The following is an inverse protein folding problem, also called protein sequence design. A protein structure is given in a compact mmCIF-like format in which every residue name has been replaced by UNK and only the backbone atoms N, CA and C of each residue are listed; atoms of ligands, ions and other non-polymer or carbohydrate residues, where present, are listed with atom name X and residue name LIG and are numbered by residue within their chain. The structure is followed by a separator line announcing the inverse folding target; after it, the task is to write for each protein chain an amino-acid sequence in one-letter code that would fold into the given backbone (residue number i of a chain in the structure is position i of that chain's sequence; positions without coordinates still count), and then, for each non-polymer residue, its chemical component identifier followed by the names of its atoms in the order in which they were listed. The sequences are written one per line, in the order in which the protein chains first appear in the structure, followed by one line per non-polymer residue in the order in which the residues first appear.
data_IF_049480410701
#
_entry.id   IF_049480410701
#
_cell.length_a   1.000
_cell.length_b   1.000
_cell.length_c   1.000
_cell.angle_alpha   90.00
_cell.angle_beta   90.00
_cell.angle_gamma   90.00
#
_symmetry.space_group_name_H-M   'P 1'
#
loop_
_entity.id
_entity.type
_entity.pdbx_description
1 polymer ?
#
# COMPACT_ATOMS: atom_id res chain seq x y z
N UNK A 1 -58.56 12.67 -27.08
CA UNK A 1 -59.24 12.08 -26.00
C UNK A 1 -59.19 10.77 -24.83
N UNK A 2 -59.14 11.57 -23.54
CA UNK A 2 -58.69 10.37 -22.93
C UNK A 2 -57.49 9.39 -22.24
N UNK A 3 -56.69 10.22 -21.46
CA UNK A 3 -56.23 9.11 -20.58
C UNK A 3 -56.40 7.99 -20.63
N UNK A 4 -55.57 7.00 -20.53
CA UNK A 4 -55.09 5.87 -19.40
C UNK A 4 -54.04 5.66 -19.16
N UNK A 5 -54.30 5.68 -17.39
CA UNK A 5 -52.32 5.71 -16.37
C UNK A 5 -52.62 4.16 -16.88
N UNK A 6 -51.49 3.33 -17.12
CA UNK A 6 -50.41 2.65 -16.68
C UNK A 6 -49.60 2.72 -15.72
N UNK A 7 -49.20 2.38 -14.57
CA UNK A 7 -48.16 2.24 -13.32
C UNK A 7 -46.78 1.86 -13.64
N UNK A 8 -45.75 2.76 -13.45
CA UNK A 8 -44.79 1.89 -13.68
C UNK A 8 -44.21 1.86 -12.19
N UNK A 9 -44.64 0.54 -11.38
CA UNK A 9 -44.18 -0.04 -10.51
C UNK A 9 -42.72 -1.28 -10.77
N UNK A 10 -41.74 -0.15 -10.80
CA UNK A 10 -40.68 -0.92 -11.18
C UNK A 10 -39.14 -0.18 -11.28
N UNK A 11 -39.81 1.24 -10.06
CA UNK A 11 -38.16 1.86 -9.47
C UNK A 11 -37.11 1.30 -8.60
N UNK A 12 -36.04 0.56 -9.30
CA UNK A 12 -35.62 -0.10 -8.47
C UNK A 12 -34.62 0.86 -7.79
N UNK A 13 -34.90 0.50 -6.52
CA UNK A 13 -34.08 1.45 -5.61
C UNK A 13 -32.73 2.04 -5.76
N UNK A 14 -32.74 3.07 -6.00
CA UNK A 14 -31.54 3.65 -6.37
C UNK A 14 -30.63 4.12 -5.29
N UNK A 15 -29.96 3.36 -4.45
CA UNK A 15 -29.25 3.00 -2.90
C UNK A 15 -29.08 4.51 -2.75
N UNK A 16 -29.28 4.52 -1.69
CA UNK A 16 -29.92 5.86 -0.67
C UNK A 16 -27.82 6.33 -0.32
N UNK A 17 -27.79 7.99 -1.27
CA UNK A 17 -27.08 8.67 -0.10
C UNK A 17 -25.32 7.40 0.15
N UNK A 18 -24.83 7.23 -0.68
CA UNK A 18 -22.85 7.42 0.13
C UNK A 18 -23.09 9.18 0.09
N UNK A 19 -22.47 9.27 1.35
CA UNK A 19 -22.10 10.72 2.10
C UNK A 19 -21.28 11.33 1.23
N UNK A 20 -21.91 12.57 0.36
CA UNK A 20 -20.86 13.18 -0.44
C UNK A 20 -19.69 13.56 0.71
N UNK A 21 -18.16 12.79 0.50
CA UNK A 21 -16.97 13.51 1.16
C UNK A 21 -16.78 14.71 0.86
N UNK A 22 -16.33 15.52 1.60
CA UNK A 22 -15.93 16.73 1.41
C UNK A 22 -15.04 16.67 0.78
N UNK A 23 -14.55 17.19 -0.33
CA UNK A 23 -14.14 17.51 -1.53
C UNK A 23 -12.74 17.85 -1.41
N UNK A 24 -12.13 17.44 -1.22
CA UNK A 24 -10.80 18.21 -0.75
C UNK A 24 -10.23 18.51 0.72
N UNK A 25 -9.01 19.56 1.50
CA UNK A 25 -8.80 20.40 2.18
C UNK A 25 -9.54 21.94 0.78
N UNK A 26 -9.74 22.67 1.99
CA UNK A 26 -10.34 24.02 0.73
C UNK A 26 -8.96 24.78 0.34
N UNK A 27 -8.30 24.35 -1.05
CA UNK A 27 -7.68 24.65 -1.70
C UNK A 27 -6.06 23.72 -2.71
N UNK A 28 -5.71 23.99 -3.27
CA UNK A 28 -4.28 22.74 -3.55
C UNK A 28 -3.49 22.34 -2.91
N UNK A 29 -3.95 22.46 -1.30
CA UNK A 29 -2.88 22.07 -0.01
C UNK A 29 -2.21 20.80 -0.19
N UNK A 30 -3.08 19.74 0.31
CA UNK A 30 -2.20 18.49 -0.41
C UNK A 30 -1.78 18.34 -1.03
N UNK A 31 -2.13 18.62 -2.49
CA UNK A 31 -1.17 18.60 -3.60
C UNK A 31 -0.45 19.20 -3.35
N UNK A 32 0.43 20.25 -3.20
CA UNK A 32 1.10 21.15 -3.12
C UNK A 32 2.26 20.44 -1.78
N UNK A 33 1.37 19.75 -1.11
CA UNK A 33 2.37 19.14 -0.05
C UNK A 33 2.54 18.38 -0.02
N UNK A 34 1.84 16.99 -1.17
CA UNK A 34 2.69 15.53 -1.70
C UNK A 34 4.05 16.25 -2.55
N UNK A 35 3.68 17.45 -3.61
CA UNK A 35 4.82 17.66 -4.85
C UNK A 35 5.99 17.88 -4.23
N UNK A 36 5.66 19.27 -2.54
CA UNK A 36 7.16 20.17 -2.23
C UNK A 36 7.63 18.58 -1.12
N UNK A 37 6.85 17.45 -0.47
CA UNK A 37 7.45 16.74 0.23
C UNK A 37 7.77 15.18 -1.10
N UNK A 38 7.63 14.84 -2.21
CA UNK A 38 8.06 13.86 -3.12
C UNK A 38 9.13 14.92 -4.32
N UNK A 39 8.70 16.01 -4.72
CA UNK A 39 9.34 16.69 -6.08
C UNK A 39 8.97 16.07 -7.18
N UNK A 40 7.63 15.53 -6.86
CA UNK A 40 7.27 14.99 -8.16
C UNK A 40 5.94 15.60 -8.89
N UNK A 41 5.88 15.86 -9.93
CA UNK A 41 5.03 16.70 -10.71
C UNK A 41 3.75 15.83 -10.76
N UNK A 42 2.97 16.29 -10.05
CA UNK A 42 1.62 14.91 -9.92
C UNK A 42 0.82 16.25 -10.82
N UNK A 43 0.67 17.39 -11.05
CA UNK A 43 -0.45 18.00 -11.59
C UNK A 43 -0.14 17.80 -13.05
N UNK A 44 1.07 16.99 -14.13
CA UNK A 44 1.46 16.63 -15.04
C UNK A 44 0.48 15.43 -15.73
N UNK A 45 -0.33 14.56 -14.94
CA UNK A 45 -1.18 13.36 -15.25
C UNK A 45 -2.36 14.34 -15.62
N UNK A 46 -2.33 13.95 -16.87
CA UNK A 46 -3.37 13.75 -17.82
C UNK A 46 -4.70 12.36 -17.59
N UNK A 47 -4.12 11.52 -16.57
CA UNK A 47 -5.38 10.15 -16.70
C UNK A 47 -5.36 9.39 -17.84
N UNK A 48 -4.14 8.86 -18.45
CA UNK A 48 -4.10 8.03 -19.71
C UNK A 48 -4.12 6.59 -19.35
N UNK A 49 -4.23 6.44 -17.83
CA UNK A 49 -4.17 5.17 -17.08
C UNK A 49 -3.65 4.15 -17.57
N UNK A 50 -2.33 4.32 -18.30
CA UNK A 50 -1.39 3.23 -18.09
C UNK A 50 -0.43 2.91 -17.44
N UNK A 51 -0.68 3.54 -16.07
CA UNK A 51 0.17 2.91 -14.95
C UNK A 51 -0.56 1.96 -14.29
N UNK A 52 -1.71 2.05 -14.88
CA UNK A 52 -2.45 0.94 -14.14
C UNK A 52 -2.59 -0.56 -14.73
N UNK A 53 -2.79 -0.41 -16.37
CA UNK A 53 -2.86 -1.70 -17.18
C UNK A 53 -1.32 -1.86 -17.40
N UNK A 54 0.14 -1.36 -16.80
CA UNK A 54 1.56 -1.54 -16.72
C UNK A 54 1.08 -2.79 -14.82
N UNK A 55 0.34 -2.22 -14.23
CA UNK A 55 -0.01 -2.66 -13.12
C UNK A 55 -0.28 -4.56 -12.47
N UNK A 56 0.67 -5.30 -12.70
CA UNK A 56 0.34 -6.92 -12.61
C UNK A 56 -0.71 -7.39 -11.59
N UNK A 57 -1.03 -6.14 -10.38
CA UNK A 57 -2.07 -6.94 -8.88
C UNK A 57 -3.44 -5.48 -9.20
N UNK A 58 -3.36 -4.62 -10.49
CA UNK A 58 -4.28 -3.94 -10.46
C UNK A 58 -5.59 -4.60 -10.14
N UNK A 59 -5.91 -5.55 -10.50
CA UNK A 59 -7.26 -6.24 -10.18
C UNK A 59 -7.39 -6.35 -8.57
N UNK A 60 -6.59 -6.40 -8.13
CA UNK A 60 -6.77 -7.03 -6.67
C UNK A 60 -6.55 -5.28 -5.98
N UNK A 61 -6.24 -3.98 -6.32
CA UNK A 61 -6.58 -2.63 -6.18
C UNK A 61 -7.86 -1.94 -5.69
N UNK A 62 -8.16 -1.87 -4.82
CA UNK A 62 -9.33 -0.74 -4.22
C UNK A 62 -9.53 0.46 -5.18
N UNK A 63 -8.10 1.23 -5.32
CA UNK A 63 -8.17 2.38 -6.01
C UNK A 63 -7.38 2.37 -6.96
N UNK A 64 -7.28 2.15 -8.55
CA UNK A 64 -6.62 2.00 -8.86
C UNK A 64 -4.73 3.23 -9.24
N UNK A 65 -3.70 3.31 -10.06
CA UNK A 65 -2.78 4.00 -9.87
C UNK A 65 -2.95 5.29 -10.95
N UNK A 66 -3.97 5.31 -11.42
CA UNK A 66 -4.41 6.57 -12.08
C UNK A 66 -4.86 7.24 -10.98
N UNK A 67 -6.04 6.79 -10.85
CA UNK A 67 -7.50 6.75 -9.66
C UNK A 67 -6.66 7.57 -8.44
N UNK A 68 -5.27 7.01 -7.72
CA UNK A 68 -4.23 7.36 -6.61
C UNK A 68 -4.22 9.12 -7.16
N UNK A 69 -3.21 9.33 -8.58
CA UNK A 69 -2.84 10.27 -8.67
C UNK A 69 -4.03 11.27 -9.21
N UNK A 70 -5.23 10.85 -9.12
CA UNK A 70 -6.54 11.73 -9.44
C UNK A 70 -6.83 12.31 -8.42
N UNK A 71 -6.79 11.54 -6.74
CA UNK A 71 -6.97 11.53 -5.87
C UNK A 71 -6.33 12.43 -4.95
N UNK A 72 -4.94 12.37 -5.36
CA UNK A 72 -3.64 13.72 -4.91
C UNK A 72 -4.37 15.34 -5.37
N UNK A 73 -4.85 14.85 -6.72
CA UNK A 73 -5.15 16.04 -7.34
C UNK A 73 -6.36 16.73 -6.77
N UNK A 74 -7.15 16.06 -6.29
CA UNK A 74 -7.96 16.40 -5.63
C UNK A 74 -8.34 16.69 -4.35
N UNK A 75 -7.35 16.16 -3.78
CA UNK A 75 -6.95 16.35 -1.97
C UNK A 75 -7.62 15.48 -1.09
N UNK A 76 -8.03 14.00 -1.39
CA UNK A 76 -8.63 13.24 -1.63
C UNK A 76 -8.16 12.01 0.08
N UNK A 77 -7.22 13.00 0.81
CA UNK A 77 -6.24 12.66 1.22
C UNK A 77 -6.84 11.30 2.28
N UNK A 78 -7.87 11.24 3.18
CA UNK A 78 -8.49 10.40 4.00
C UNK A 78 -9.12 9.45 3.67
N UNK A 79 -9.71 9.45 2.03
CA UNK A 79 -9.62 7.83 1.13
C UNK A 79 -8.25 7.17 0.73
N UNK A 80 -7.28 8.12 0.69
CA UNK A 80 -6.37 7.49 0.20
C UNK A 80 -5.40 6.90 1.37
N UNK A 81 -5.65 7.35 2.53
CA UNK A 81 -4.59 6.64 3.42
C UNK A 81 -5.45 5.36 4.18
N UNK A 82 -6.57 5.47 4.38
CA UNK A 82 -7.85 4.43 4.31
C UNK A 82 -7.59 3.32 3.05
N UNK A 83 -6.94 3.60 2.03
CA UNK A 83 -6.89 2.56 0.62
C UNK A 83 -6.11 1.74 0.90
N UNK A 84 -6.82 0.30 0.39
CA UNK A 84 -5.87 -1.04 0.97
C UNK A 84 -4.57 -0.93 -0.67
N UNK A 85 -5.01 -0.33 -1.48
CA UNK A 85 -4.04 -0.49 -2.40
C UNK A 85 -3.01 0.16 -2.12
N UNK A 86 -2.18 0.97 -1.02
CA UNK A 86 -1.43 1.53 -0.49
C UNK A 86 -0.29 0.10 -0.21
N UNK A 87 -1.11 -0.77 0.59
CA UNK A 87 -0.74 -1.77 1.31
C UNK A 87 -0.31 -3.01 0.23
N UNK A 88 -1.12 -3.22 -0.47
CA UNK A 88 -0.98 -4.07 -1.74
C UNK A 88 0.22 -3.88 -2.81
N UNK A 89 0.18 -2.61 -2.85
CA UNK A 89 1.63 -1.73 -4.07
C UNK A 89 3.08 -3.27 -3.69
N UNK A 90 3.60 -3.65 -5.22
CA UNK A 90 4.73 -4.02 -4.68
C UNK A 90 5.87 -3.26 -4.86
N UNK A 91 5.49 -1.74 -5.11
CA UNK A 91 6.52 -1.30 -5.11
C UNK A 91 7.88 -1.51 -6.82
N UNK A 92 7.21 -2.33 -7.60
CA UNK A 92 8.30 -2.34 -8.65
C UNK A 92 8.30 -1.61 -9.36
N UNK A 93 7.85 -0.11 -9.58
CA UNK A 93 8.17 0.52 -10.66
C UNK A 93 7.78 1.00 -11.98
N UNK A 94 6.76 -0.30 -12.15
CA UNK A 94 6.37 -0.38 -13.79
C UNK A 94 5.18 1.09 -13.82
N UNK A 95 4.36 1.58 -13.02
CA UNK A 95 3.71 2.14 -13.40
C UNK A 95 4.73 3.67 -13.88
N UNK A 96 5.61 4.17 -12.81
CA UNK A 96 6.51 5.60 -13.05
C UNK A 96 7.24 5.28 -14.74
N UNK A 97 7.79 3.63 -14.69
CA UNK A 97 8.62 3.29 -16.05
C UNK A 97 7.92 4.38 -17.66
N UNK A 98 6.62 3.50 -17.67
CA UNK A 98 5.60 3.89 -18.55
C UNK A 98 4.86 5.20 -18.44
N UNK A 99 4.95 6.07 -17.55
CA UNK A 99 4.55 7.33 -17.92
C UNK A 99 4.75 8.03 -18.82
N UNK A 100 4.35 8.79 -19.52
CA UNK A 100 4.65 9.66 -20.63
C UNK A 100 4.84 10.72 -20.25
N UNK A 101 4.15 11.24 -19.27
CA UNK A 101 4.84 12.32 -18.49
C UNK A 101 5.72 12.63 -17.49
N UNK A 102 6.39 11.17 -16.76
CA UNK A 102 7.64 11.06 -16.31
C UNK A 102 6.67 11.90 -14.78
N UNK A 103 5.40 11.45 -14.46
CA UNK A 103 4.95 11.51 -12.87
C UNK A 103 5.34 9.90 -12.71
N UNK A 104 6.17 10.12 -11.42
CA UNK A 104 6.66 9.18 -10.20
C UNK A 104 5.57 8.80 -9.00
N UNK A 105 4.81 7.47 -10.18
CA UNK A 105 3.42 7.15 -9.57
C UNK A 105 3.53 6.41 -8.35
N UNK A 106 5.23 5.53 -8.53
CA UNK A 106 5.47 4.36 -7.57
C UNK A 106 5.80 5.58 -6.21
N UNK A 107 6.38 6.21 -6.32
CA UNK A 107 6.93 7.32 -4.91
C UNK A 107 5.90 8.13 -4.26
N UNK A 108 5.14 8.33 -5.25
CA UNK A 108 3.34 8.45 -4.90
C UNK A 108 2.73 7.73 -3.92
N UNK A 109 2.77 6.62 -4.08
CA UNK A 109 1.89 5.18 -3.96
C UNK A 109 3.04 4.78 -2.31
N UNK A 110 4.16 4.96 -2.45
CA UNK A 110 5.27 4.91 -1.58
C UNK A 110 5.05 6.03 -0.27
N UNK A 111 4.79 7.27 -0.42
CA UNK A 111 5.13 8.44 0.91
C UNK A 111 3.83 8.09 1.06
N UNK A 112 2.98 8.24 0.58
CA UNK A 112 1.32 7.76 0.88
C UNK A 112 1.26 6.49 1.71
N UNK A 113 2.49 5.67 1.86
CA UNK A 113 2.17 4.32 2.46
C UNK A 113 2.86 5.09 3.82
N UNK A 114 3.92 6.14 3.92
CA UNK A 114 4.78 6.12 4.46
C UNK A 114 3.74 7.79 5.68
N UNK A 115 3.20 8.38 5.15
CA UNK A 115 1.49 9.22 6.00
C UNK A 115 0.78 8.07 6.80
N UNK A 116 0.34 6.67 5.69
CA UNK A 116 -0.93 6.32 6.46
C UNK A 116 -0.15 5.43 7.78
N UNK A 117 1.22 4.99 7.93
CA UNK A 117 1.97 4.50 8.79
C UNK A 117 2.29 5.57 9.70
N UNK A 118 2.14 6.40 9.76
CA UNK A 118 2.93 7.56 10.61
C UNK A 118 1.23 8.41 11.53
N UNK A 119 -0.05 8.20 10.67
CA UNK A 119 -1.01 7.89 10.76
C UNK A 119 -1.81 7.72 11.91
N UNK A 120 -2.84 8.27 12.65
CA UNK A 120 -4.02 7.48 13.53
C UNK A 120 -4.71 6.36 12.88
N UNK A 121 -4.70 6.23 11.30
CA UNK A 121 -5.40 5.34 10.70
C UNK A 121 -5.36 4.09 10.63
N UNK A 122 -6.04 3.23 10.93
CA UNK A 122 -5.74 1.78 11.00
C UNK A 122 -5.83 1.39 9.76
N UNK A 123 -4.69 0.59 8.94
CA UNK A 123 -4.35 0.02 7.73
C UNK A 123 -5.81 -0.62 6.90
N UNK A 124 -6.36 -0.76 6.32
CA UNK A 124 -7.32 -1.62 5.95
C UNK A 124 -7.18 -3.44 6.20
N UNK A 125 -5.67 -3.41 5.39
CA UNK A 125 -4.69 -4.34 5.12
C UNK A 125 -4.09 -4.83 6.07
N UNK A 126 -4.35 -5.41 7.42
CA UNK A 126 -3.21 -5.06 9.00
C UNK A 126 -2.15 -6.16 8.90
N UNK A 127 -2.38 -7.37 7.95
CA UNK A 127 -1.64 -8.28 7.83
C UNK A 127 -0.27 -7.65 6.86
N UNK A 128 -0.94 -7.40 5.96
CA UNK A 128 0.28 -6.90 4.60
C UNK A 128 1.19 -5.90 5.80
N UNK A 129 0.32 -4.23 6.56
CA UNK A 129 1.07 -3.42 7.05
C UNK A 129 2.57 -3.81 8.57
N UNK A 130 1.71 -4.84 9.07
CA UNK A 130 2.40 -5.54 10.26
C UNK A 130 3.95 -6.05 9.26
N UNK A 131 3.76 -6.72 8.20
CA UNK A 131 4.53 -7.45 7.26
C UNK A 131 5.69 -6.57 7.13
N UNK A 132 5.04 -5.35 6.14
CA UNK A 132 5.78 -4.27 5.82
C UNK A 132 6.71 -3.98 6.85
N UNK A 133 6.34 -3.35 8.00
CA UNK A 133 6.93 -2.99 9.39
C UNK A 133 7.98 -3.59 10.12
N UNK A 134 7.39 -5.19 10.17
CA UNK A 134 8.35 -6.40 10.49
C UNK A 134 9.76 -6.36 9.13
N UNK A 135 9.83 -6.09 8.26
CA UNK A 135 10.32 -6.42 6.83
C UNK A 135 11.41 -5.04 7.32
N UNK A 136 10.93 -3.92 7.19
CA UNK A 136 12.05 -2.86 7.37
C UNK A 136 12.47 -2.96 8.90
N UNK A 137 11.98 -3.65 9.84
CA UNK A 137 12.50 -3.42 11.09
C UNK A 137 13.84 -4.71 11.04
N UNK A 138 13.80 -5.89 10.52
CA UNK A 138 14.52 -7.08 9.99
C UNK A 138 15.70 -6.02 8.96
N UNK A 139 15.49 -5.17 8.04
CA UNK A 139 16.36 -4.75 6.81
C UNK A 139 17.06 -3.66 8.01
N UNK A 140 16.32 -2.80 8.78
CA UNK A 140 17.37 -1.87 9.42
C UNK A 140 18.23 -2.87 10.39
N UNK A 141 18.11 -4.06 11.02
CA UNK A 141 18.61 -4.59 11.92
C UNK A 141 20.16 -5.22 11.33
N UNK A 142 20.14 -5.78 10.26
CA UNK A 142 21.09 -6.53 9.38
C UNK A 142 21.40 -5.54 8.54
N UNK A 143 20.42 -5.28 7.70
CA UNK A 143 21.23 -4.84 5.76
C UNK A 143 20.79 -5.47 5.20
N UNK A 144 20.26 -6.51 5.44
CA UNK A 144 19.64 -8.10 4.23
C UNK A 144 18.98 -8.46 5.43
N UNK A 145 17.60 -9.08 4.24
CA UNK A 145 16.61 -9.17 4.52
C UNK A 145 16.68 -10.94 4.42
N UNK A 146 16.66 -11.83 5.69
CA UNK A 146 16.68 -13.52 5.77
C UNK A 146 15.37 -13.93 5.78
N UNK A 147 14.49 -14.47 4.91
CA UNK A 147 13.62 -15.26 5.02
C UNK A 147 12.95 -15.71 6.39
N UNK A 148 13.92 -16.81 6.87
CA UNK A 148 13.86 -17.39 7.82
C UNK A 148 13.48 -16.59 9.13
N UNK A 149 14.33 -15.37 9.22
CA UNK A 149 13.87 -14.30 10.61
C UNK A 149 13.26 -13.74 10.66
N UNK A 150 12.83 -12.90 9.21
CA UNK A 150 11.47 -12.23 8.90
C UNK A 150 10.39 -13.07 9.21
N UNK A 151 10.15 -14.49 8.83
CA UNK A 151 8.68 -14.78 8.86
C UNK A 151 8.67 -15.24 10.32
N UNK A 152 10.13 -15.61 11.11
CA UNK A 152 9.47 -15.95 12.34
C UNK A 152 9.68 -14.74 13.24
N UNK A 153 9.76 -13.50 12.99
CA UNK A 153 9.68 -12.12 13.83
C UNK A 153 8.15 -11.86 13.29
N UNK A 154 7.58 -11.95 12.18
CA UNK A 154 6.45 -11.53 11.72
C UNK A 154 5.03 -12.59 12.42
N UNK A 155 5.40 -13.98 12.55
CA UNK A 155 4.48 -14.77 12.61
C UNK A 155 4.46 -14.58 14.78
N UNK A 156 5.79 -14.08 14.99
CA UNK A 156 5.89 -14.18 16.07
C UNK A 156 5.30 -12.90 17.15
N UNK A 157 4.65 -12.22 16.12
CA UNK A 157 3.03 -10.41 16.21
C UNK A 157 2.00 -11.50 16.64
N UNK A 158 1.54 -11.28 18.07
CA UNK A 158 0.67 -11.70 18.30
C UNK A 158 -0.81 -12.18 17.71
N UNK A 159 -1.17 -10.50 16.80
CA UNK A 159 -2.22 -10.65 16.40
C UNK A 159 -2.54 -11.49 15.00
N UNK A 160 -1.16 -11.63 14.43
CA UNK A 160 -0.85 -12.40 13.20
C UNK A 160 -1.33 -14.06 13.84
N UNK A 161 -0.26 -14.19 14.44
CA UNK A 161 -0.23 -15.86 15.26
C UNK A 161 -1.99 -16.11 15.72
N UNK A 162 -2.38 -15.57 16.40
CA UNK A 162 -3.62 -16.03 16.83
C UNK A 162 -4.79 -15.93 15.85
N UNK A 163 -4.24 -15.31 14.32
CA UNK A 163 -5.37 -15.08 13.48
C UNK A 163 -5.16 -16.49 12.30
N UNK A 164 -3.61 -17.08 12.71
CA UNK A 164 -3.80 -18.26 11.63
C UNK A 164 -3.79 -19.76 12.63
N UNK A 165 -3.88 -19.19 13.63
CA UNK A 165 -4.21 -20.51 14.53
C UNK A 165 -5.92 -20.71 14.22
N UNK A 166 -6.29 -19.66 14.61
CA UNK A 166 -8.12 -19.59 14.32
C UNK A 166 -8.38 -20.12 13.20
N UNK A 167 -7.47 -19.86 11.66
CA UNK A 167 -7.67 -20.10 10.35
C UNK A 167 -7.17 -21.28 10.48
N UNK A 168 -6.46 -21.78 10.85
CA UNK A 168 -5.70 -23.42 10.61
C UNK A 168 -4.45 -23.19 9.50
N UNK A 169 -4.18 -22.02 9.51
CA UNK A 169 -3.30 -21.95 7.89
C UNK A 169 -1.93 -22.38 8.45
N UNK A 170 -1.95 -21.93 10.04
CA UNK A 170 -0.51 -22.71 10.84
C UNK A 170 0.11 -23.68 10.34
N UNK A 171 -0.33 -24.59 10.33
CA UNK A 171 -0.09 -25.99 10.36
C UNK A 171 0.10 -26.45 9.00
N UNK A 172 -0.33 -25.88 7.75
CA UNK A 172 0.40 -25.35 6.41
C UNK A 172 1.34 -25.29 6.16
N UNK A 173 1.50 -24.17 6.96
CA UNK A 173 2.52 -22.92 6.75
C UNK A 173 4.11 -23.96 7.74
N UNK A 174 3.52 -24.69 8.70
CA UNK A 174 4.91 -25.00 9.37
C UNK A 174 5.06 -26.56 8.73
N UNK A 175 4.24 -27.32 8.10
CA UNK A 175 4.62 -28.36 7.28
C UNK A 175 5.25 -27.73 5.61
N UNK A 176 5.15 -26.58 5.08
CA UNK A 176 5.68 -25.70 4.10
C UNK A 176 7.25 -25.91 4.72
N UNK A 177 7.53 -25.30 5.61
CA UNK A 177 8.67 -24.33 6.90
C UNK A 177 9.26 -25.71 6.79
N UNK A 178 8.61 -26.96 7.50
CA UNK A 178 9.45 -28.22 7.60
C UNK A 178 10.34 -28.52 6.21
N UNK A 179 9.53 -28.58 5.28
CA UNK A 179 9.83 -29.50 3.94
C UNK A 179 11.33 -28.27 2.95
N UNK A 180 11.12 -27.00 3.40
CA UNK A 180 12.04 -26.17 2.82
C UNK A 180 13.40 -26.23 3.52
N UNK A 181 13.16 -26.64 5.04
CA UNK A 181 14.59 -26.99 5.65
C UNK A 181 15.47 -28.20 5.74
N UNK A 182 14.32 -29.22 5.50
CA UNK A 182 15.04 -30.22 4.70
C UNK A 182 15.25 -30.21 3.58
N UNK A 183 15.00 -29.81 2.47
CA UNK A 183 15.79 -29.33 1.55
C UNK A 183 16.90 -28.49 1.50
N UNK A 184 17.15 -28.37 3.04
CA UNK A 184 17.98 -27.03 2.84
C UNK A 184 18.40 -25.45 2.29
N UNK A 185 16.55 -25.43 2.15
CA UNK A 185 15.68 -24.31 0.88
C UNK A 185 16.17 -23.07 1.71
N UNK A 186 15.63 -23.35 3.44
CA UNK A 186 16.00 -22.21 3.90
C UNK A 186 16.42 -22.20 5.13
N UNK A 187 17.38 -20.64 4.93
CA UNK A 187 18.70 -20.44 5.90
C UNK A 187 18.34 -20.04 7.05
N UNK A 188 18.64 -20.27 8.22
CA UNK A 188 18.16 -19.90 9.46
C UNK A 188 19.03 -18.57 9.89
N UNK A 189 19.97 -18.84 9.12
CA UNK A 189 21.48 -17.26 9.65
C UNK A 189 21.83 -17.11 7.95
N UNK A 190 21.96 -15.34 8.38
CA UNK A 190 22.52 -14.65 7.62
C UNK A 190 23.28 -13.68 8.06
N UNK A 191 24.87 -13.40 7.37
CA UNK A 191 25.47 -12.31 7.82
C UNK A 191 24.69 -11.24 7.76
N UNK A 192 25.64 -10.01 8.89
CA UNK A 192 24.92 -9.00 8.48
C UNK A 192 25.60 -8.04 7.35
N UNK A 193 25.21 -7.41 6.61
CA UNK A 193 25.45 -6.43 5.20
C UNK A 193 26.95 -5.90 5.78
N UNK A 194 27.75 -5.34 5.05
CA UNK A 194 28.21 -4.26 5.60
C UNK A 194 28.60 -2.65 5.25
N UNK A 195 27.35 -3.10 4.84
CA UNK A 195 26.25 -1.42 4.33
C UNK A 195 25.42 -1.16 5.35
N UNK A 196 25.22 -1.77 6.61
CA UNK A 196 24.14 -1.71 7.26
C UNK A 196 23.89 -0.20 8.08
N UNK A 197 25.01 0.33 8.12
CA UNK A 197 25.30 2.00 8.59
C UNK A 197 24.68 2.80 7.69
N UNK A 198 24.94 2.67 6.06
CA UNK A 198 24.11 3.34 4.78
C UNK A 198 22.90 3.07 5.18
N UNK A 199 22.31 1.86 4.88
CA UNK A 199 20.70 1.78 5.13
C UNK A 199 20.28 2.63 6.23
N UNK A 200 20.62 2.10 7.21
CA UNK A 200 19.82 3.19 8.39
C UNK A 200 20.41 4.32 7.97
N UNK A 201 21.53 4.91 7.72
CA UNK A 201 21.38 6.43 7.39
C UNK A 201 20.19 7.12 6.34
N UNK A 202 20.19 6.23 5.32
CA UNK A 202 19.34 6.47 4.83
C UNK A 202 17.61 6.53 4.80
N UNK A 203 17.67 5.38 5.59
CA UNK A 203 16.31 5.53 6.12
C UNK A 203 15.78 6.16 7.11
N UNK A 204 16.61 6.90 8.26
CA UNK A 204 16.33 7.94 9.02
C UNK A 204 16.43 9.52 8.22
N UNK A 205 17.18 9.27 7.36
CA UNK A 205 16.94 10.75 6.46
C UNK A 205 15.45 11.09 5.72
N UNK A 206 15.14 9.79 5.17
CA UNK A 206 13.90 9.90 4.53
C UNK A 206 12.37 9.84 5.27
N UNK A 207 13.06 9.93 6.63
CA UNK A 207 12.18 9.69 7.86
C UNK A 207 12.38 11.32 8.58
N UNK A 208 12.72 12.18 8.25
CA UNK A 208 13.19 13.07 8.69
C UNK A 208 13.40 13.02 10.28
N UNK A 209 14.05 12.09 10.92
CA UNK A 209 14.12 11.69 11.85
C UNK A 209 15.91 11.81 12.05
N UNK A 210 16.48 12.67 12.21
CA UNK A 210 18.22 12.94 12.58
C UNK A 210 18.56 11.81 13.28
N UNK A 211 19.67 10.78 13.09
CA UNK A 211 20.82 9.89 13.83
C UNK A 211 21.15 11.01 14.82
#
# INVERSE_FOLDING_TARGET
MHNSISDPETATEYDSCEQREFIGDRGDYFLNRIQGETGVNVSACYQCERCTNACPISGFMDIKPHQIIRYVQLGWRIRLLKSSTIWLCLSCEMCTTYCPNEVDVAEIINHLRMMAARSSITPKEKSLAVFHHTFLEELIKSGRVNEFRLMRAYYSKPDILHAKIKNGTFKQELQLAMTLLRKGRLKLSAPKSKAVKEIQKAYFQTRGEIS
#
